data_IF_974448987174
#
_entry.id   IF_974448987174
#
_cell.length_a   1.000
_cell.length_b   1.000
_cell.length_c   1.000
_cell.angle_alpha   90.00
_cell.angle_beta   90.00
_cell.angle_gamma   90.00
#
_symmetry.space_group_name_H-M   'P 1'
#
loop_
_entity.id
_entity.type
_entity.pdbx_description
1 polymer ?
#
# COMPACT_ATOMS: atom_id res chain seq x y z
N UNK A 1 10.06 -12.42 60.79
CA UNK A 1 10.88 -12.29 59.79
C UNK A 1 12.12 -11.19 59.52
N UNK A 2 13.60 -11.45 59.64
CA UNK A 2 14.51 -10.61 59.95
C UNK A 2 14.29 -9.83 58.13
N UNK A 3 14.96 -8.14 59.67
CA UNK A 3 15.09 -7.05 58.50
C UNK A 3 15.85 -7.60 56.63
N UNK A 4 17.21 -8.14 57.09
CA UNK A 4 17.90 -8.88 55.35
C UNK A 4 17.05 -9.63 54.65
N UNK A 5 15.60 -10.61 55.33
CA UNK A 5 14.52 -11.56 54.87
C UNK A 5 13.79 -10.64 54.22
N UNK A 6 13.37 -9.65 54.25
CA UNK A 6 12.31 -8.50 54.08
C UNK A 6 13.12 -7.83 52.30
N UNK A 7 14.13 -7.82 52.99
CA UNK A 7 14.96 -6.98 51.32
C UNK A 7 15.34 -7.71 50.74
N UNK A 8 15.61 -9.35 51.19
CA UNK A 8 15.81 -10.20 49.86
C UNK A 8 14.25 -10.19 49.03
N UNK A 9 13.09 -10.36 49.83
CA UNK A 9 11.79 -10.92 49.18
C UNK A 9 11.58 -9.65 48.25
N UNK A 10 11.71 -8.37 48.76
CA UNK A 10 11.56 -6.80 47.71
C UNK A 10 12.48 -6.78 46.56
N UNK A 11 13.96 -7.29 46.80
CA UNK A 11 15.07 -7.40 45.53
C UNK A 11 14.21 -8.92 44.60
N UNK A 12 14.31 -10.06 45.38
CA UNK A 12 13.66 -11.17 44.49
C UNK A 12 12.83 -10.77 43.24
N UNK A 13 10.84 -10.12 44.22
CA UNK A 13 10.08 -9.88 43.46
C UNK A 13 9.92 -8.21 42.14
N UNK A 14 11.58 -7.59 42.86
CA UNK A 14 11.99 -6.37 41.76
C UNK A 14 12.72 -7.19 40.53
N UNK A 15 13.35 -8.25 41.01
CA UNK A 15 14.32 -8.83 39.96
C UNK A 15 13.25 -9.25 38.77
N UNK A 16 11.79 -9.79 39.74
CA UNK A 16 10.88 -10.94 38.76
C UNK A 16 10.55 -9.83 38.00
N UNK A 17 9.96 -8.41 38.40
CA UNK A 17 9.36 -7.44 37.93
C UNK A 17 9.93 -7.05 36.32
N UNK A 18 11.27 -7.18 36.57
CA UNK A 18 12.70 -6.31 35.52
C UNK A 18 12.93 -7.43 34.89
N UNK A 19 12.56 -8.74 35.06
CA UNK A 19 12.40 -9.83 34.00
C UNK A 19 11.50 -10.32 33.17
N UNK A 20 10.32 -10.01 33.92
CA UNK A 20 8.76 -9.99 33.39
C UNK A 20 8.52 -8.71 32.36
N UNK A 21 9.40 -7.97 32.02
CA UNK A 21 9.23 -6.13 31.62
C UNK A 21 10.32 -6.35 30.56
N UNK A 22 11.10 -6.54 30.05
CA UNK A 22 12.01 -7.17 29.11
C UNK A 22 11.25 -7.66 28.18
N UNK A 23 10.34 -6.72 27.47
CA UNK A 23 9.53 -7.25 25.85
C UNK A 23 11.35 -6.74 25.66
N UNK A 24 11.74 -7.64 24.35
CA UNK A 24 12.59 -7.45 23.60
C UNK A 24 12.40 -6.21 23.13
N UNK A 25 12.63 -4.90 23.28
CA UNK A 25 12.78 -3.60 23.19
C UNK A 25 14.12 -2.71 22.52
N UNK A 26 14.48 -3.56 21.46
CA UNK A 26 16.00 -3.41 20.40
C UNK A 26 15.93 -3.76 19.21
N UNK A 27 14.55 -3.66 18.36
CA UNK A 27 15.36 -3.78 16.46
C UNK A 27 13.97 -3.41 15.95
N UNK A 28 13.04 -4.37 16.79
CA UNK A 28 11.54 -4.65 15.99
C UNK A 28 11.38 -5.65 14.73
N UNK A 29 12.94 -5.90 14.20
CA UNK A 29 12.82 -6.79 13.46
C UNK A 29 12.67 -8.36 14.03
N UNK A 30 11.93 -9.30 13.78
CA UNK A 30 11.79 -10.53 13.90
C UNK A 30 13.30 -11.43 13.35
N UNK A 31 13.75 -11.76 13.46
CA UNK A 31 15.00 -12.68 13.14
C UNK A 31 14.25 -13.38 12.14
N UNK A 32 15.47 -13.06 11.15
CA UNK A 32 15.48 -12.88 9.89
C UNK A 32 15.37 -14.57 9.64
N UNK A 33 14.26 -15.15 9.46
CA UNK A 33 14.12 -16.39 8.92
C UNK A 33 14.00 -16.01 7.15
N UNK A 34 15.03 -16.33 6.88
CA UNK A 34 14.98 -16.40 5.08
C UNK A 34 13.96 -17.11 4.66
N UNK A 35 12.81 -17.24 4.16
CA UNK A 35 11.99 -18.42 4.48
C UNK A 35 10.75 -17.85 4.45
N UNK A 36 10.41 -17.01 3.92
CA UNK A 36 8.76 -16.27 4.01
C UNK A 36 7.54 -17.63 3.20
N UNK A 37 7.62 -18.36 3.85
CA UNK A 37 6.27 -19.19 3.89
C UNK A 37 5.21 -19.16 4.48
N UNK A 38 4.00 -19.11 3.94
CA UNK A 38 2.90 -18.64 4.94
C UNK A 38 3.43 -19.66 6.04
N UNK A 39 2.71 -18.66 7.07
CA UNK A 39 3.54 -19.63 8.59
C UNK A 39 2.53 -19.75 9.30
N UNK A 40 1.46 -20.79 9.49
CA UNK A 40 0.81 -20.85 10.56
C UNK A 40 1.32 -21.12 11.70
N UNK A 41 0.31 -20.93 12.95
CA UNK A 41 0.86 -21.15 14.19
C UNK A 41 1.24 -22.33 14.71
N UNK A 42 1.21 -23.17 13.65
CA UNK A 42 1.43 -24.63 13.76
C UNK A 42 2.74 -25.31 12.78
N UNK A 43 3.49 -23.90 12.38
CA UNK A 43 4.59 -24.04 11.29
C UNK A 43 3.96 -24.53 9.96
N UNK A 44 3.36 -24.76 9.84
CA UNK A 44 2.42 -25.43 8.35
C UNK A 44 3.10 -24.38 7.60
N UNK A 45 3.98 -24.45 6.32
CA UNK A 45 4.39 -24.05 5.05
C UNK A 45 3.40 -23.74 3.52
N UNK A 46 3.15 -23.09 3.91
CA UNK A 46 1.80 -22.88 2.65
C UNK A 46 2.56 -22.31 1.35
N UNK A 47 2.74 -22.32 0.34
CA UNK A 47 3.18 -21.73 -1.19
C UNK A 47 2.93 -20.36 -1.06
N UNK A 48 3.49 -19.11 -1.33
CA UNK A 48 2.77 -17.95 -1.49
C UNK A 48 1.83 -17.98 -2.83
N UNK A 49 0.71 -17.31 -2.41
CA UNK A 49 -0.07 -17.01 -3.72
C UNK A 49 -0.14 -16.28 -4.70
N UNK A 50 0.16 -16.75 -5.93
CA UNK A 50 0.04 -15.93 -7.07
C UNK A 50 -1.00 -16.19 -7.80
N UNK A 51 -1.51 -15.00 -8.58
CA UNK A 51 -2.48 -15.12 -9.36
C UNK A 51 -2.40 -14.21 -10.31
N UNK A 52 -3.00 -15.19 -11.76
CA UNK A 52 -3.16 -14.46 -13.37
C UNK A 52 -4.05 -13.37 -13.52
N UNK A 53 -3.76 -11.63 -12.90
CA UNK A 53 -5.28 -11.06 -13.41
C UNK A 53 -5.16 -10.62 -14.41
N UNK A 54 -5.87 -11.21 -15.36
CA UNK A 54 -6.37 -11.01 -16.47
C UNK A 54 -7.64 -10.19 -16.88
N UNK A 55 -7.98 -9.61 -17.72
CA UNK A 55 -6.75 -8.61 -18.68
C UNK A 55 -6.35 -7.45 -17.63
N UNK A 56 -6.69 -7.44 -16.49
CA UNK A 56 -5.62 -6.01 -15.73
C UNK A 56 -4.30 -5.91 -15.67
N UNK A 57 -3.30 -7.29 -15.97
CA UNK A 57 -1.87 -6.99 -15.71
C UNK A 57 -1.24 -7.08 -17.23
N UNK A 58 -2.30 -7.52 -18.37
CA UNK A 58 -1.76 -7.62 -19.63
C UNK A 58 -0.49 -7.11 -19.84
N UNK A 59 -0.81 -6.21 -19.74
CA UNK A 59 0.31 -4.62 -20.19
C UNK A 59 1.71 -4.33 -18.90
N UNK A 60 1.36 -4.90 -17.88
CA UNK A 60 2.35 -4.70 -16.43
C UNK A 60 3.95 -4.58 -16.91
N UNK A 61 4.34 -3.54 -17.00
CA UNK A 61 6.17 -3.67 -17.17
C UNK A 61 6.43 -4.78 -16.74
N UNK A 62 7.67 -5.51 -17.27
CA UNK A 62 8.79 -6.46 -16.47
C UNK A 62 7.34 -7.55 -15.45
N UNK A 63 5.94 -8.02 -15.81
CA UNK A 63 5.28 -8.97 -15.57
C UNK A 63 4.95 -9.62 -16.50
N UNK A 64 6.25 -10.10 -17.03
CA UNK A 64 5.09 -11.12 -18.74
C UNK A 64 4.08 -12.33 -18.40
N UNK A 65 4.50 -12.67 -17.25
CA UNK A 65 3.00 -13.78 -16.74
C UNK A 65 2.19 -13.05 -16.08
N UNK A 66 1.78 -12.00 -16.00
CA UNK A 66 0.52 -11.09 -15.95
C UNK A 66 0.07 -11.52 -13.87
N UNK A 67 1.67 -11.66 -13.00
CA UNK A 67 1.21 -12.23 -12.05
C UNK A 67 1.19 -11.48 -10.66
N UNK A 68 0.46 -11.24 -9.33
CA UNK A 68 0.57 -10.57 -8.51
C UNK A 68 0.51 -11.95 -7.32
N UNK A 69 2.22 -11.90 -7.01
CA UNK A 69 2.68 -12.41 -5.72
C UNK A 69 1.95 -12.06 -4.56
N UNK A 70 1.36 -12.59 -3.69
CA UNK A 70 0.96 -12.67 -2.41
C UNK A 70 1.51 -13.12 -1.46
N UNK A 71 1.50 -12.52 0.61
CA UNK A 71 1.72 -13.85 1.47
C UNK A 71 0.60 -13.17 2.17
N UNK A 72 -0.12 -14.41 2.91
CA UNK A 72 -1.05 -14.84 3.33
C UNK A 72 -1.19 -15.05 4.59
N UNK A 73 -1.40 -14.19 5.54
CA UNK A 73 -1.69 -14.81 7.09
C UNK A 73 -2.85 -15.50 6.93
N UNK A 74 -2.76 -16.78 7.34
CA UNK A 74 -4.06 -17.62 8.00
C UNK A 74 -4.33 -18.05 9.39
N UNK A 75 -5.35 -17.45 10.16
CA UNK A 75 -5.33 -18.10 11.77
C UNK A 75 -5.82 -19.83 11.62
N UNK A 76 -5.22 -20.49 12.49
CA UNK A 76 -6.10 -21.43 13.16
C UNK A 76 -7.02 -22.25 12.62
N UNK A 77 -7.70 -21.08 12.97
CA UNK A 77 -9.30 -21.27 12.96
C UNK A 77 -9.88 -21.82 11.59
N UNK A 78 -9.07 -21.08 10.33
CA UNK A 78 -9.57 -20.84 8.92
C UNK A 78 -8.41 -22.02 8.39
N UNK A 79 -7.65 -22.70 9.00
CA UNK A 79 -6.92 -23.69 8.32
C UNK A 79 -7.52 -25.22 7.85
N UNK A 80 -7.42 -25.86 6.78
CA UNK A 80 -8.44 -27.13 6.31
C UNK A 80 -7.86 -27.97 7.25
N UNK A 81 -8.54 -29.01 7.61
CA UNK A 81 -8.53 -30.57 8.00
C UNK A 81 -7.21 -31.11 7.17
N UNK A 82 -6.16 -31.94 8.37
CA UNK A 82 -6.72 -31.71 9.69
C UNK A 82 -5.72 -30.56 10.74
N UNK A 83 -5.45 -29.98 9.95
CA UNK A 83 -4.77 -28.78 10.85
C UNK A 83 -5.80 -27.63 11.42
N UNK A 84 -7.03 -27.61 11.24
CA UNK A 84 -7.73 -26.59 11.46
C UNK A 84 -9.29 -26.81 11.32
N UNK A 85 -10.04 -26.12 11.57
CA UNK A 85 -11.84 -26.72 11.67
C UNK A 85 -12.12 -26.15 10.10
N UNK A 86 -11.40 -24.93 9.29
CA UNK A 86 -11.48 -24.32 8.14
C UNK A 86 -13.26 -22.83 8.21
N UNK A 87 -12.98 -22.81 9.30
CA UNK A 87 -14.06 -21.85 9.72
C UNK A 87 -14.11 -20.74 8.62
N UNK A 88 -14.48 -19.65 8.13
CA UNK A 88 -14.68 -18.29 7.71
C UNK A 88 -14.58 -17.35 8.62
N UNK A 89 -13.31 -16.31 8.18
CA UNK A 89 -13.42 -15.32 8.64
C UNK A 89 -13.00 -13.69 8.15
N UNK A 90 -13.45 -13.01 8.80
CA UNK A 90 -13.13 -11.63 8.03
C UNK A 90 -11.71 -11.38 7.47
N UNK A 91 -11.55 -10.56 6.86
CA UNK A 91 -10.44 -10.21 5.66
C UNK A 91 -9.84 -8.96 5.63
N UNK A 92 -8.39 -8.95 5.56
CA UNK A 92 -7.89 -7.52 5.66
C UNK A 92 -6.71 -7.45 4.33
N UNK A 93 -6.68 -6.33 3.33
CA UNK A 93 -5.66 -6.02 2.74
C UNK A 93 -4.75 -5.67 3.23
N UNK A 94 -3.59 -6.09 3.21
CA UNK A 94 -2.38 -4.84 3.11
C UNK A 94 -1.15 -4.75 2.24
N UNK A 95 -1.06 -3.39 1.78
CA UNK A 95 -0.20 -2.87 1.24
C UNK A 95 1.27 -2.35 0.99
N UNK A 96 2.14 -2.57 0.86
CA UNK A 96 3.60 -2.43 1.12
C UNK A 96 3.50 -0.97 0.70
N UNK A 97 4.52 0.12 1.32
CA UNK A 97 4.94 1.28 1.21
C UNK A 97 6.02 0.77 -0.25
N UNK A 98 6.44 1.92 -0.70
CA UNK A 98 7.39 1.94 -1.98
C UNK A 98 8.64 0.64 -1.57
N UNK A 99 9.25 0.05 -2.38
CA UNK A 99 10.10 -0.94 -2.37
C UNK A 99 9.94 -2.09 -1.55
N UNK A 100 8.78 -1.96 -0.44
CA UNK A 100 8.23 -3.46 0.25
C UNK A 100 7.82 -4.26 -0.88
N UNK A 101 7.52 -5.67 -0.59
CA UNK A 101 7.12 -6.94 -1.62
C UNK A 101 6.09 -7.24 -0.86
N UNK A 102 5.49 -8.66 -1.07
CA UNK A 102 4.13 -8.94 0.03
C UNK A 102 4.90 -9.38 1.90
N UNK A 103 6.40 -9.56 1.42
CA UNK A 103 6.51 -9.91 3.08
C UNK A 103 7.06 -8.74 3.64
N UNK A 104 6.38 -7.72 3.45
CA UNK A 104 6.98 -6.17 4.25
C UNK A 104 6.48 -6.27 5.66
N UNK A 105 5.48 -6.93 5.73
CA UNK A 105 4.33 -6.81 7.14
C UNK A 105 5.08 -8.39 7.83
N UNK A 106 5.05 -9.24 7.38
CA UNK A 106 5.79 -10.20 7.75
C UNK A 106 7.53 -9.97 8.27
N UNK A 107 8.22 -9.15 7.80
CA UNK A 107 9.60 -8.99 8.13
C UNK A 107 9.36 -8.12 9.33
N UNK A 108 7.92 -7.34 9.90
CA UNK A 108 7.50 -6.53 10.05
C UNK A 108 6.88 -7.19 11.57
N UNK A 109 6.78 -8.25 11.85
CA UNK A 109 6.52 -9.17 12.97
C UNK A 109 4.31 -9.79 12.58
N UNK A 110 4.26 -9.31 11.28
CA UNK A 110 2.82 -9.12 11.43
C UNK A 110 2.39 -10.86 12.18
N UNK A 111 2.89 -11.95 11.53
CA UNK A 111 2.46 -13.42 12.27
C UNK A 111 2.82 -13.23 13.84
N UNK A 112 3.71 -12.82 14.40
CA UNK A 112 3.52 -12.77 15.76
C UNK A 112 2.72 -11.76 16.41
N UNK A 113 2.30 -10.86 15.48
CA UNK A 113 1.53 -9.83 16.66
C UNK A 113 -0.01 -10.44 16.40
N UNK A 114 -0.45 -10.88 15.47
CA UNK A 114 -1.84 -11.32 14.97
C UNK A 114 -2.17 -12.61 15.93
N UNK A 115 -0.80 -13.45 16.29
CA UNK A 115 -0.92 -14.77 16.80
C UNK A 115 -1.46 -14.35 18.14
N UNK A 116 -0.21 -13.37 19.03
CA UNK A 116 -0.50 -12.69 20.19
C UNK A 116 -1.94 -12.31 20.70
N UNK A 117 -1.97 -11.40 19.75
CA UNK A 117 -3.87 -10.54 19.63
C UNK A 117 -4.54 -11.87 19.90
N UNK A 118 -5.05 -12.47 19.20
CA UNK A 118 -5.78 -13.73 18.83
C UNK A 118 -6.09 -14.73 20.27
N UNK A 119 -4.61 -14.98 20.34
CA UNK A 119 -4.89 -15.84 21.58
C UNK A 119 -4.93 -14.97 22.87
N UNK A 120 -4.73 -13.87 23.03
CA UNK A 120 -5.44 -12.98 24.03
C UNK A 120 -6.53 -12.51 24.15
N UNK A 121 -7.32 -12.97 22.91
CA UNK A 121 -8.63 -12.31 22.86
C UNK A 121 -8.96 -11.07 22.35
N UNK A 122 -8.12 -10.01 22.22
CA UNK A 122 -7.50 -9.29 21.83
C UNK A 122 -8.69 -8.22 20.66
N UNK A 123 -8.06 -9.11 19.35
CA UNK A 123 -8.73 -9.87 18.09
C UNK A 123 -9.51 -10.87 17.98
N UNK A 124 -10.73 -10.57 17.10
CA UNK A 124 -10.82 -11.97 16.93
C UNK A 124 -10.50 -12.27 15.49
N UNK A 125 -10.23 -13.44 15.43
CA UNK A 125 -9.00 -13.98 14.16
C UNK A 125 -9.66 -13.60 12.32
N UNK A 126 -8.78 -13.34 11.50
CA UNK A 126 -8.29 -12.91 10.28
C UNK A 126 -8.47 -13.26 9.44
N UNK A 127 -7.87 -13.46 8.12
CA UNK A 127 -6.95 -13.73 7.35
C UNK A 127 -6.52 -12.40 7.12
N UNK A 128 -5.27 -12.25 6.79
CA UNK A 128 -4.62 -11.00 6.30
C UNK A 128 -3.90 -11.27 4.87
N UNK A 129 -4.41 -10.22 3.96
CA UNK A 129 -3.22 -10.91 2.26
C UNK A 129 -2.75 -9.52 2.11
N UNK A 130 -1.16 -9.76 1.91
CA UNK A 130 0.00 -8.97 1.70
C UNK A 130 0.06 -9.06 0.30
N UNK A 131 -0.09 -7.78 -0.50
CA UNK A 131 0.23 -8.12 -1.61
C UNK A 131 1.77 -7.62 -2.35
N UNK A 132 2.42 -7.82 -3.18
CA UNK A 132 3.39 -7.23 -3.62
C UNK A 132 3.33 -5.28 -4.15
N UNK A 133 4.19 -4.61 -4.18
CA UNK A 133 4.59 -3.63 -5.07
C UNK A 133 5.38 -4.05 -6.37
N UNK A 134 5.60 -3.64 -7.25
CA UNK A 134 6.43 -3.32 -8.89
C UNK A 134 7.95 -4.02 -8.10
N UNK A 135 8.98 -4.67 -8.35
CA UNK A 135 9.95 -4.59 -7.79
C UNK A 135 11.15 -3.62 -8.26
N UNK A 136 10.80 -3.49 -9.55
CA UNK A 136 12.07 -2.48 -10.28
C UNK A 136 12.60 -1.12 -9.57
N UNK A 137 10.73 -0.04 -10.00
CA UNK A 137 10.73 1.07 -9.76
C UNK A 137 10.01 1.45 -8.00
N UNK A 138 9.97 0.30 -7.32
CA UNK A 138 9.40 0.17 -6.00
C UNK A 138 8.03 0.30 -6.06
N UNK A 139 7.23 0.37 -7.01
CA UNK A 139 5.68 0.80 -6.39
C UNK A 139 5.39 1.61 -7.57
N UNK A 140 4.25 1.87 -7.75
CA UNK A 140 3.46 2.58 -8.97
C UNK A 140 2.42 3.37 -8.68
N UNK A 141 2.25 3.60 -7.24
CA UNK A 141 1.19 4.11 -6.58
C UNK A 141 -0.24 3.45 -6.68
N UNK A 142 -0.07 2.48 -6.77
CA UNK A 142 -1.45 1.41 -6.85
C UNK A 142 -2.42 2.14 -7.90
N UNK A 143 -1.71 2.85 -9.18
CA UNK A 143 -2.81 4.00 -9.93
C UNK A 143 -2.55 2.86 -11.15
N UNK A 144 -3.70 2.93 -12.11
CA UNK A 144 -4.01 2.45 -13.37
C UNK A 144 -3.50 2.87 -14.77
N UNK A 145 -2.66 2.44 -15.15
CA UNK A 145 -2.69 2.34 -16.74
C UNK A 145 -1.98 0.70 -17.54
N UNK A 146 -1.97 1.62 -18.71
CA UNK A 146 -1.49 0.48 -19.51
C UNK A 146 0.17 -0.47 -18.65
N UNK A 147 0.97 0.55 -18.44
CA UNK A 147 2.34 0.09 -18.01
C UNK A 147 2.43 -0.91 -16.48
N UNK A 148 1.59 -0.29 -15.63
CA UNK A 148 1.50 -0.49 -14.68
C UNK A 148 0.29 -1.48 -14.07
N UNK A 149 -0.85 -1.98 -15.00
CA UNK A 149 -1.74 -2.40 -14.56
C UNK A 149 -3.10 -1.36 -14.38
N UNK A 150 -4.03 -2.74 -14.34
CA UNK A 150 -5.79 -2.07 -13.53
C UNK A 150 -5.99 -2.03 -12.01
N UNK A 151 -4.89 -1.35 -11.15
CA UNK A 151 -5.09 -1.29 -9.56
C UNK A 151 -6.16 -0.88 -9.50
N UNK A 152 -6.83 -0.32 -10.03
CA UNK A 152 -8.41 0.14 -9.55
C UNK A 152 -9.49 -1.03 -9.64
N UNK A 153 -9.21 -1.54 -10.91
CA UNK A 153 -9.88 -2.89 -10.88
C UNK A 153 -9.97 -4.02 -10.04
N UNK A 154 -8.10 -4.61 -9.45
CA UNK A 154 -7.86 -5.57 -9.09
C UNK A 154 -8.47 -5.43 -7.45
N UNK A 155 -7.96 -4.13 -7.26
CA UNK A 155 -7.75 -3.94 -5.54
C UNK A 155 -9.55 -3.70 -4.99
N UNK A 156 -10.31 -3.30 -6.28
CA UNK A 156 -11.14 -3.20 -5.95
C UNK A 156 -12.43 -4.13 -6.31
N UNK A 157 -11.96 -5.23 -6.93
CA UNK A 157 -12.81 -6.30 -7.15
C UNK A 157 -12.74 -7.68 -7.83
N UNK A 158 -11.18 -7.46 -8.28
CA UNK A 158 -10.71 -8.87 -8.23
C UNK A 158 -9.75 -9.76 -7.29
N UNK A 159 -9.26 -8.83 -6.83
CA UNK A 159 -8.47 -9.15 -5.65
C UNK A 159 -9.32 -10.29 -4.72
N UNK A 160 -10.58 -9.43 -4.61
CA UNK A 160 -11.69 -10.22 -3.76
C UNK A 160 -12.40 -11.08 -4.04
N UNK A 161 -13.03 -10.94 -5.07
CA UNK A 161 -13.46 -12.08 -5.96
C UNK A 161 -12.16 -13.50 -6.06
N UNK A 162 -11.01 -13.31 -5.80
CA UNK A 162 -9.91 -14.21 -5.82
C UNK A 162 -9.46 -15.12 -4.77
N UNK A 163 -9.93 -13.79 -3.44
CA UNK A 163 -9.68 -14.57 -1.91
C UNK A 163 -11.19 -15.21 -1.74
N UNK A 164 -11.87 -14.65 -2.00
CA UNK A 164 -13.40 -15.56 -1.50
C UNK A 164 -13.34 -17.05 -2.06
N UNK A 165 -12.81 -17.15 -3.17
CA UNK A 165 -13.04 -18.39 -4.27
C UNK A 165 -11.47 -18.85 -3.60
N UNK A 166 -10.81 -18.16 -3.20
CA UNK A 166 -9.89 -19.52 -2.73
C UNK A 166 -9.25 -19.40 -0.99
N UNK A 167 -10.04 -18.56 -0.05
CA UNK A 167 -9.54 -18.93 1.00
C UNK A 167 -11.03 -18.99 1.75
N UNK A 168 -11.34 -19.26 3.06
CA UNK A 168 -12.68 -19.23 4.27
C UNK A 168 -12.23 -18.02 4.73
N UNK A 169 -13.12 -16.95 3.68
CA UNK A 169 -13.22 -15.84 4.50
C UNK A 169 -15.14 -15.42 3.98
N UNK A 170 -15.05 -14.56 4.96
CA UNK A 170 -16.60 -13.73 4.73
C UNK A 170 -16.77 -13.02 3.72
N UNK A 171 -18.10 -13.53 3.12
CA UNK A 171 -18.31 -12.82 1.85
C UNK A 171 -19.14 -10.86 1.83
N UNK A 172 -18.87 -10.84 2.97
CA UNK A 172 -19.88 -9.48 3.40
C UNK A 172 -18.59 -8.51 3.31
N UNK A 173 -19.05 -6.96 2.40
CA UNK A 173 -17.98 -5.70 2.93
C UNK A 173 -18.03 -5.57 4.04
N UNK A 174 -19.12 -5.31 5.30
CA UNK A 174 -18.60 -5.09 6.37
C UNK A 174 -17.50 -5.79 7.11
N UNK A 175 -17.40 -7.14 6.42
CA UNK A 175 -15.97 -8.08 6.82
C UNK A 175 -14.38 -7.95 6.01
N UNK A 176 -14.87 -6.61 5.21
CA UNK A 176 -13.11 -6.37 4.41
C UNK A 176 -12.90 -5.16 5.19
N UNK A 177 -11.59 -5.41 5.55
CA UNK A 177 -10.48 -4.26 5.30
C UNK A 177 -9.25 -4.15 4.52
N UNK A 178 -8.50 -3.09 4.09
CA UNK A 178 -8.05 -2.44 3.49
C UNK A 178 -7.14 -1.74 4.19
N UNK A 179 -5.45 -1.55 4.23
CA UNK A 179 -4.26 -0.86 4.99
C UNK A 179 -3.29 -0.62 4.00
N UNK A 180 -2.72 0.33 4.74
CA UNK A 180 -0.78 0.08 3.85
C UNK A 180 -0.49 1.39 4.88
N UNK A 181 0.91 1.40 4.16
CA UNK A 181 1.88 2.52 4.70
C UNK A 181 2.90 3.04 3.31
N UNK A 182 2.86 4.01 3.37
CA UNK A 182 3.99 5.01 2.98
C UNK A 182 2.89 5.10 1.15
N UNK A 183 3.67 4.30 -0.08
CA UNK A 183 2.63 4.32 -1.09
C UNK A 183 1.16 3.49 -1.06
N UNK A 184 1.42 2.55 0.17
CA UNK A 184 0.20 1.97 0.32
C UNK A 184 -0.74 2.58 0.96
N UNK A 185 0.09 3.56 1.91
CA UNK A 185 -1.42 4.02 2.40
C UNK A 185 -2.44 5.04 1.19
N UNK A 186 -1.71 6.02 0.14
CA UNK A 186 -2.25 6.01 -0.69
C UNK A 186 -3.25 4.92 -1.75
N UNK A 187 -2.51 4.00 -2.09
CA UNK A 187 -2.58 2.88 -2.94
C UNK A 187 -4.76 2.53 -1.59
N UNK A 188 -4.22 2.45 -0.32
CA UNK A 188 -5.65 2.01 0.65
C UNK A 188 -6.82 2.99 0.32
N UNK A 189 -6.47 4.46 0.38
CA UNK A 189 -7.44 5.28 0.43
C UNK A 189 -8.06 5.43 -1.35
N UNK A 190 -7.23 5.32 -2.46
CA UNK A 190 -7.47 5.43 -3.65
C UNK A 190 -8.33 4.20 -3.98
N UNK A 191 -8.58 3.00 -3.24
CA UNK A 191 -8.76 2.28 -3.72
C UNK A 191 -10.27 2.10 -3.21
N UNK A 192 -10.53 2.52 -1.98
CA UNK A 192 -11.37 2.75 -1.27
C UNK A 192 -12.54 3.78 -1.93
N UNK A 193 -12.09 4.93 -2.22
CA UNK A 193 -12.38 6.83 -2.70
C UNK A 193 -13.09 5.42 -4.05
N UNK A 194 -12.54 5.09 -5.08
CA UNK A 194 -12.52 4.40 -6.70
C UNK A 194 -13.59 3.53 -6.58
N UNK A 195 -13.68 2.66 -5.83
CA UNK A 195 -14.78 1.19 -5.48
C UNK A 195 -15.07 1.58 -4.64
N UNK A 196 -16.03 2.46 -3.97
CA UNK A 196 -17.10 2.45 -2.54
C UNK A 196 -17.88 1.22 -2.46
N UNK A 197 -17.92 1.14 -1.18
CA UNK A 197 -18.44 -0.38 -0.60
C UNK A 197 -18.06 -1.56 -0.98
N UNK A 198 -17.04 -1.30 -1.21
CA UNK A 198 -16.52 -2.71 -1.44
C UNK A 198 -15.36 -3.42 0.34
N UNK A 199 -14.73 -2.23 0.50
CA UNK A 199 -14.09 -2.82 2.02
C UNK A 199 -15.06 -1.04 3.21
N UNK A 200 -14.85 -1.96 4.75
CA UNK A 200 -15.93 -1.44 5.48
C UNK A 200 -14.88 -0.65 6.43
N UNK A 201 -13.48 -0.71 6.27
CA UNK A 201 -12.39 -0.10 7.50
C UNK A 201 -11.44 0.29 6.17
N UNK A 202 -10.52 0.95 6.63
CA UNK A 202 -9.39 1.40 6.27
C UNK A 202 -8.24 2.01 7.14
N UNK A 203 -7.22 1.49 7.60
CA UNK A 203 -5.97 2.05 8.13
C UNK A 203 -5.23 2.22 7.48
N UNK A 204 -4.39 3.39 7.68
CA UNK A 204 -2.89 3.93 7.00
C UNK A 204 -1.94 4.74 7.53
N UNK A 205 -0.62 4.59 6.87
CA UNK A 205 0.40 5.08 7.99
C UNK A 205 1.39 5.76 6.90
N UNK A 206 1.67 7.45 7.31
CA UNK A 206 2.56 7.88 7.03
C UNK A 206 2.88 7.99 5.29
N UNK A 207 1.83 7.92 3.93
CA UNK A 207 1.88 8.15 2.92
C UNK A 207 1.76 9.53 2.27
N UNK A 208 2.09 9.56 0.52
CA UNK A 208 1.94 10.80 0.03
C UNK A 208 0.31 11.20 -0.45
N UNK A 209 -0.37 11.71 0.63
CA UNK A 209 -1.84 11.49 0.85
C UNK A 209 -2.60 12.58 0.07
N UNK A 210 -1.54 13.63 -0.13
CA UNK A 210 -1.47 15.25 -1.04
C UNK A 210 -0.41 15.71 -1.48
N UNK A 211 -0.57 15.66 -3.09
CA UNK A 211 0.74 15.40 -3.76
C UNK A 211 0.88 17.40 -4.07
N UNK A 212 0.01 18.22 -4.12
CA UNK A 212 0.22 19.53 -4.10
C UNK A 212 0.69 20.10 -2.44
N UNK A 213 0.45 19.28 -1.88
CA UNK A 213 0.03 19.98 -0.76
C UNK A 213 -0.93 20.95 -0.07
N UNK A 214 -1.22 21.48 1.68
CA UNK A 214 -2.10 21.98 1.35
C UNK A 214 -2.46 23.29 1.11
N UNK A 215 -0.90 23.73 0.39
CA UNK A 215 -1.04 25.65 -0.43
C UNK A 215 -1.01 25.19 -1.86
N UNK A 216 -0.83 23.96 -2.08
CA UNK A 216 -0.93 23.73 -3.70
C UNK A 216 0.51 23.62 -4.49
N UNK A 217 1.61 24.30 -3.65
CA UNK A 217 2.59 24.11 -4.02
C UNK A 217 4.08 23.67 -3.04
N UNK A 218 3.41 22.74 -2.55
CA UNK A 218 4.46 21.72 -1.68
C UNK A 218 4.13 20.27 -2.29
N UNK A 219 3.97 19.87 -1.35
CA UNK A 219 3.72 17.77 -0.96
C UNK A 219 5.22 16.95 -2.10
N UNK A 220 4.58 17.03 -2.69
CA UNK A 220 5.79 15.65 -3.80
C UNK A 220 6.33 17.07 -4.80
N UNK A 221 5.90 18.75 -4.82
CA UNK A 221 6.62 19.09 -5.68
C UNK A 221 8.32 19.67 -5.13
N UNK A 222 7.99 19.38 -4.06
CA UNK A 222 9.18 19.33 -2.49
C UNK A 222 10.47 18.49 -2.98
N UNK A 223 9.78 17.41 -3.88
CA UNK A 223 10.89 16.28 -4.09
C UNK A 223 11.68 16.14 -5.16
N UNK A 224 10.92 17.21 -6.06
CA UNK A 224 11.26 17.34 -7.66
C UNK A 224 13.12 17.12 -7.69
N UNK A 225 13.49 18.35 -6.89
CA UNK A 225 14.86 18.90 -6.91
C UNK A 225 15.73 17.73 -6.13
N UNK A 226 15.22 17.12 -5.41
CA UNK A 226 16.03 15.71 -4.84
C UNK A 226 15.84 14.69 -6.01
N UNK A 227 15.31 14.51 -6.19
CA UNK A 227 15.18 13.36 -7.52
C UNK A 227 16.21 13.49 -8.86
N UNK A 228 16.57 15.10 -9.17
CA UNK A 228 17.95 15.54 -9.78
C UNK A 228 19.09 15.21 -8.76
N UNK A 229 18.90 15.56 -8.03
CA UNK A 229 19.91 15.79 -7.15
C UNK A 229 20.97 14.30 -6.76
N UNK A 230 19.79 13.30 -6.39
CA UNK A 230 20.08 12.11 -6.45
C UNK A 230 20.70 11.12 -7.36
N UNK A 231 20.35 11.72 -8.84
CA UNK A 231 21.33 11.56 -9.81
C UNK A 231 22.40 12.06 -10.68
N UNK A 232 22.62 13.12 -9.51
CA UNK A 232 23.78 14.05 -10.22
C UNK A 232 23.67 14.77 -12.16
N UNK A 233 21.58 15.01 -11.29
CA UNK A 233 21.21 15.58 -13.22
C UNK A 233 21.06 17.01 -13.04
N UNK A 234 20.87 17.69 -14.37
CA UNK A 234 20.91 19.38 -14.35
C UNK A 234 19.55 19.35 -15.29
N UNK A 235 19.55 20.58 -15.71
CA UNK A 235 18.47 21.10 -16.70
C UNK A 235 18.92 20.69 -18.29
N UNK A 236 19.83 20.45 -18.10
CA UNK A 236 20.63 19.84 -19.56
C UNK A 236 20.45 18.20 -20.12
N UNK A 237 20.03 17.11 -18.70
CA UNK A 237 20.49 15.95 -18.92
C UNK A 237 19.29 15.20 -17.93
N UNK A 238 17.98 15.65 -18.04
CA UNK A 238 17.10 14.92 -17.81
C UNK A 238 16.90 13.82 -18.50
N UNK A 239 17.21 13.90 -19.42
CA UNK A 239 16.98 12.85 -21.23
C UNK A 239 17.77 11.67 -20.14
N UNK A 240 18.94 11.98 -19.79
CA UNK A 240 19.77 10.77 -19.05
C UNK A 240 19.39 10.32 -17.51
N UNK A 241 18.46 10.28 -17.55
CA UNK A 241 17.48 9.83 -15.91
C UNK A 241 17.04 8.57 -15.90
N UNK A 242 17.92 8.04 -15.04
CA UNK A 242 18.27 6.70 -14.72
C UNK A 242 17.09 5.74 -14.00
N UNK A 243 16.44 4.92 -14.96
CA UNK A 243 15.24 3.90 -14.77
C UNK A 243 15.63 3.03 -13.85
N UNK A 244 16.84 2.31 -13.66
CA UNK A 244 17.62 1.12 -12.97
C UNK A 244 17.35 1.07 -11.75
N UNK A 245 17.16 2.12 -11.00
CA UNK A 245 16.12 1.74 -9.60
C UNK A 245 16.99 1.71 -8.54
N UNK A 246 18.22 2.58 -8.68
CA UNK A 246 19.17 2.55 -7.39
C UNK A 246 18.36 3.35 -6.30
N UNK A 247 17.67 4.54 -7.17
CA UNK A 247 17.47 5.95 -6.19
C UNK A 247 16.33 6.34 -5.58
N UNK A 248 15.90 6.20 -4.59
CA UNK A 248 14.55 6.09 -3.88
C UNK A 248 13.76 7.14 -4.70
N UNK A 249 13.63 8.42 -4.53
CA UNK A 249 12.94 9.09 -5.13
C UNK A 249 12.56 9.32 -6.54
N UNK A 250 13.65 9.01 -7.02
CA UNK A 250 13.55 9.06 -8.48
C UNK A 250 12.80 7.70 -8.97
N UNK A 251 12.99 6.52 -8.77
CA UNK A 251 12.01 5.74 -8.13
C UNK A 251 10.36 5.80 -8.06
N UNK A 252 10.06 6.39 -7.05
CA UNK A 252 8.83 6.77 -7.17
C UNK A 252 8.19 7.44 -8.18
N UNK A 253 9.03 8.65 -8.69
CA UNK A 253 8.25 9.50 -9.48
C UNK A 253 8.23 8.71 -11.17
N UNK A 254 9.26 7.67 -11.20
CA UNK A 254 9.24 6.58 -12.73
C UNK A 254 7.66 5.59 -12.29
N UNK A 255 7.71 5.16 -10.93
CA UNK A 255 6.60 4.53 -10.63
C UNK A 255 5.43 5.18 -11.36
N UNK A 256 5.06 6.60 -10.33
CA UNK A 256 4.16 7.50 -10.62
C UNK A 256 4.21 7.93 -12.00
N UNK A 257 5.24 8.34 -12.96
CA UNK A 257 4.93 8.69 -14.13
C UNK A 257 4.83 7.69 -15.00
N UNK A 258 5.29 6.49 -14.76
CA UNK A 258 4.00 5.61 -15.65
C UNK A 258 2.37 5.46 -15.31
N UNK A 259 2.44 5.67 -14.07
CA UNK A 259 0.95 5.41 -13.23
C UNK A 259 -0.13 6.60 -13.99
N UNK A 260 0.78 7.74 -13.89
CA UNK A 260 -0.21 9.03 -14.05
C UNK A 260 0.14 9.84 -15.33
N UNK A 261 1.41 9.65 -16.15
CA UNK A 261 1.82 10.27 -17.09
C UNK A 261 2.15 9.61 -18.23
N UNK A 262 1.84 8.28 -18.39
CA UNK A 262 2.75 7.29 -19.57
C UNK A 262 2.52 8.02 -20.72
N UNK A 263 4.07 8.31 -21.43
CA UNK A 263 3.70 8.46 -22.92
C UNK A 263 3.15 7.74 -23.73
N UNK A 264 2.35 8.72 -25.08
CA UNK A 264 1.91 7.71 -25.65
C UNK A 264 2.70 7.30 -27.07
N UNK A 265 3.13 6.37 -26.76
CA UNK A 265 4.29 5.29 -27.35
C UNK A 265 3.44 4.13 -28.28
N UNK A 266 2.03 4.19 -28.59
CA UNK A 266 1.76 3.05 -29.40
C UNK A 266 0.16 2.81 -28.81
N UNK A 267 -0.83 2.68 -30.13
CA UNK A 267 -2.38 2.33 -29.99
C UNK A 267 -2.24 1.10 -28.85
N UNK A 268 -2.63 1.07 -27.93
CA UNK A 268 -3.20 -0.28 -26.75
C UNK A 268 -4.56 -0.60 -27.24
N UNK A 269 -4.40 -1.98 -27.76
CA UNK A 269 -5.39 -3.04 -27.36
C UNK A 269 -6.21 -3.48 -26.65
N UNK A 270 -7.37 -3.14 -26.31
CA UNK A 270 -8.30 -4.59 -24.82
C UNK A 270 -9.36 -5.32 -26.01
N UNK A 271 -9.46 -6.32 -25.25
CA UNK A 271 -10.78 -7.08 -25.77
C UNK A 271 -12.08 -6.51 -24.61
N UNK A 272 -12.96 -5.68 -25.42
CA UNK A 272 -14.37 -5.45 -24.34
C UNK A 272 -14.54 -6.97 -25.02
N UNK A 273 -15.32 -7.95 -24.21
CA UNK A 273 -15.79 -9.50 -23.87
C UNK A 273 -17.39 -8.56 -23.54
N UNK A 274 -18.27 -8.76 -24.43
CA UNK A 274 -19.88 -9.11 -23.44
C UNK A 274 -20.41 -10.19 -24.06
N UNK A 275 -20.96 -10.93 -23.08
CA UNK A 275 -21.53 -12.20 -23.09
C UNK A 275 -23.46 -11.53 -22.92
N UNK A 276 -23.89 -12.60 -24.24
CA UNK A 276 -25.33 -12.38 -24.03
C UNK A 276 -26.11 -12.86 -23.08
N UNK A 277 -26.44 -12.67 -22.59
CA UNK A 277 -27.06 -13.69 -20.76
C UNK A 277 -28.73 -14.13 -21.66
N UNK A 278 -28.71 -14.11 -22.66
CA UNK A 278 -29.87 -15.15 -23.01
C UNK A 278 -29.27 -16.29 -24.00
N UNK A 279 -28.17 -16.18 -24.71
CA UNK A 279 -27.77 -17.12 -25.38
C UNK A 279 -25.89 -17.65 -25.10
N UNK A 280 -25.72 -17.03 -24.20
CA UNK A 280 -24.35 -17.52 -23.53
C UNK A 280 -23.19 -17.08 -24.87
N UNK A 281 -23.65 -16.35 -25.84
CA UNK A 281 -22.27 -16.04 -26.86
C UNK A 281 -21.54 -14.87 -26.49
N UNK A 282 -20.38 -14.57 -26.62
CA UNK A 282 -19.19 -14.17 -26.33
C UNK A 282 -19.01 -13.11 -27.60
N UNK A 283 -19.12 -11.87 -27.71
CA UNK A 283 -18.60 -10.82 -28.12
C UNK A 283 -17.09 -10.36 -27.94
N UNK A 284 -16.09 -10.47 -28.62
CA UNK A 284 -14.84 -9.66 -28.07
C UNK A 284 -14.68 -9.07 -29.06
N UNK A 285 -14.39 -7.46 -28.50
CA UNK A 285 -14.10 -6.10 -29.01
C UNK A 285 -12.86 -5.80 -29.04
N UNK A 286 -12.17 -5.80 -30.08
CA UNK A 286 -10.66 -4.91 -30.19
C UNK A 286 -10.92 -3.36 -29.66
N UNK A 287 -10.90 -3.10 -28.58
CA UNK A 287 -10.91 -1.45 -28.43
C UNK A 287 -9.45 -0.80 -28.12
N UNK A 288 -9.35 0.34 -28.88
CA UNK A 288 -8.36 0.83 -28.60
C UNK A 288 -8.53 1.92 -27.51
N UNK A 289 -7.81 1.87 -26.42
CA UNK A 289 -7.18 2.98 -25.37
C UNK A 289 -6.19 4.38 -25.95
N UNK A 290 -7.01 4.86 -26.13
CA UNK A 290 -6.00 6.46 -26.54
C UNK A 290 -6.66 7.45 -25.52
N UNK A 291 -7.46 7.43 -24.72
CA UNK A 291 -7.76 8.06 -23.52
C UNK A 291 -6.92 8.65 -22.58
N UNK A 292 -5.61 8.14 -21.95
CA UNK A 292 -5.08 7.88 -21.06
C UNK A 292 -3.51 8.30 -21.16
N UNK A 293 -3.21 9.10 -22.27
CA UNK A 293 -1.62 8.52 -23.06
C UNK A 293 -1.23 10.60 -22.84
N UNK A 294 -0.11 10.80 -22.71
CA UNK A 294 0.33 12.17 -23.03
C UNK A 294 1.38 12.39 -24.68
N UNK A 295 1.22 12.88 -25.60
CA UNK A 295 1.68 12.61 -26.86
C UNK A 295 2.75 13.17 -27.01
N UNK A 296 3.31 14.80 -26.17
CA UNK A 296 3.93 15.77 -26.77
C UNK A 296 5.18 15.25 -26.64
N UNK A 297 5.66 15.03 -28.16
CA UNK A 297 7.72 14.56 -27.41
C UNK A 297 8.45 15.66 -27.68
N UNK A 298 7.87 16.70 -27.44
CA UNK A 298 8.72 18.06 -27.61
C UNK A 298 9.17 18.77 -26.05
N UNK A 299 8.23 17.83 -25.36
CA UNK A 299 8.33 19.03 -24.04
C UNK A 299 10.29 18.29 -23.72
N UNK A 300 10.94 18.80 -22.27
CA UNK A 300 11.33 18.84 -21.45
C UNK A 300 11.64 17.67 -20.42
N UNK A 301 10.30 17.41 -20.51
CA UNK A 301 9.64 16.05 -19.00
C UNK A 301 9.76 14.56 -19.53
N UNK A 302 9.75 14.53 -20.94
CA UNK A 302 9.99 13.33 -22.03
C UNK A 302 11.36 12.21 -21.28
N UNK A 303 10.79 10.73 -20.63
CA UNK A 303 11.83 10.16 -20.60
C UNK A 303 11.77 8.89 -21.30
N UNK A 304 12.72 8.52 -22.01
CA UNK A 304 12.21 7.34 -23.26
C UNK A 304 12.83 6.03 -22.68
N UNK A 305 14.37 5.85 -21.98
CA UNK A 305 14.80 5.24 -21.75
C UNK A 305 14.95 4.07 -20.75
N UNK A 306 13.96 3.44 -20.81
CA UNK A 306 13.63 2.43 -19.59
C UNK A 306 14.86 1.31 -19.74
N UNK A 307 15.55 1.35 -18.98
CA UNK A 307 17.12 0.83 -18.84
C UNK A 307 15.81 -0.75 -18.23
N UNK A 308 16.29 -1.68 -19.17
CA UNK A 308 16.15 -3.24 -19.35
C UNK A 308 14.53 -3.49 -18.89
N UNK A 309 13.78 -3.02 -20.03
CA UNK A 309 11.80 -3.89 -20.04
C UNK A 309 11.82 -4.67 -21.16
N UNK A 310 10.84 -5.75 -21.23
CA UNK A 310 10.62 -6.25 -22.39
C UNK A 310 9.66 -5.68 -23.04
N UNK A 311 8.78 -4.39 -22.22
CA UNK A 311 8.79 -3.46 -23.60
C UNK A 311 8.78 -2.33 -22.96
N UNK A 312 9.17 -1.08 -23.78
CA UNK A 312 9.82 0.17 -23.60
C UNK A 312 8.10 0.83 -23.38
N UNK A 313 8.04 1.44 -22.58
CA UNK A 313 6.80 2.58 -22.48
C UNK A 313 7.84 3.83 -21.69
N UNK A 314 7.78 5.22 -22.64
CA UNK A 314 8.15 6.27 -22.33
C UNK A 314 7.40 7.11 -21.33
N UNK A 315 7.42 8.27 -20.29
CA UNK A 315 6.51 8.51 -20.11
C UNK A 315 7.52 9.88 -19.57
N UNK A 316 6.40 10.65 -18.89
CA UNK A 316 6.73 12.05 -18.53
C UNK A 316 6.88 12.19 -17.29
N UNK A 317 7.77 12.81 -16.58
CA UNK A 317 8.00 13.10 -15.26
C UNK A 317 6.67 14.22 -14.97
N UNK A 318 6.77 15.26 -13.52
CA UNK A 318 5.54 16.18 -13.37
C UNK A 318 6.78 17.24 -13.42
N UNK A 319 8.01 17.34 -13.62
CA UNK A 319 8.99 18.22 -13.74
C UNK A 319 9.90 18.48 -14.43
N UNK A 320 10.89 19.75 -15.17
CA UNK A 320 11.69 20.06 -16.48
C UNK A 320 12.97 19.42 -15.65
N UNK A 321 14.06 19.77 -16.30
CA UNK A 321 15.63 19.17 -15.87
C UNK A 321 16.16 20.72 -14.79
N UNK A 322 14.89 21.41 -14.29
CA UNK A 322 15.71 22.65 -13.43
C UNK A 322 14.78 21.95 -12.05
N UNK A 323 13.77 21.33 -12.06
CA UNK A 323 12.81 20.84 -11.12
C UNK A 323 11.94 21.62 -10.83
N UNK A 324 11.30 22.31 -11.79
CA UNK A 324 10.13 23.09 -11.89
C UNK A 324 9.09 22.34 -12.48
N UNK A 325 7.83 22.43 -12.22
CA UNK A 325 6.95 22.03 -12.46
C UNK A 325 6.35 22.43 -13.59
N UNK A 326 6.35 21.12 -14.34
CA UNK A 326 5.95 21.23 -16.30
C UNK A 326 4.12 21.36 -15.80
N UNK A 327 3.05 22.02 -15.74
CA UNK A 327 1.89 21.77 -15.60
C UNK A 327 1.05 21.10 -16.18
N UNK A 328 1.32 20.99 -17.77
CA UNK A 328 0.84 19.75 -18.55
C UNK A 328 0.39 18.58 -18.04
N UNK A 329 1.90 18.10 -17.52
CA UNK A 329 2.05 17.10 -17.00
C UNK A 329 1.60 16.80 -14.91
N UNK A 330 2.04 17.79 -14.46
CA UNK A 330 1.62 17.95 -13.53
C UNK A 330 0.34 18.07 -13.32
N UNK A 331 -0.44 18.85 -14.02
CA UNK A 331 -2.24 18.36 -14.18
C UNK A 331 -2.72 16.94 -13.77
N UNK A 332 -1.88 15.90 -14.98
CA UNK A 332 -2.56 14.89 -14.81
C UNK A 332 -2.06 13.82 -13.65
N UNK A 333 -0.91 14.19 -12.41
CA UNK A 333 -0.44 14.07 -11.34
C UNK A 333 -1.96 14.24 -10.34
N UNK A 334 -2.25 15.81 -10.51
CA UNK A 334 -3.50 16.32 -9.59
C UNK A 334 -4.75 15.45 -10.08
N UNK A 335 -4.94 15.11 -10.84
CA UNK A 335 -6.38 14.55 -10.90
C UNK A 335 -6.56 13.13 -10.21
N UNK A 336 -5.10 12.50 -10.06
CA UNK A 336 -5.11 11.40 -9.32
C UNK A 336 -4.65 12.03 -7.50
N UNK A 337 -4.61 13.40 -7.14
CA UNK A 337 -4.37 13.37 -6.06
C UNK A 337 -6.24 13.07 -5.25
N UNK A 338 -5.95 12.84 -3.95
CA UNK A 338 -6.68 11.90 -3.25
C UNK A 338 -7.60 12.95 -2.90
N UNK A 339 -8.27 14.39 -2.79
CA UNK A 339 -8.87 14.91 -2.43
C UNK A 339 -9.75 15.13 -3.78
N UNK A 340 -8.95 15.25 -5.12
CA UNK A 340 -9.49 15.25 -6.51
C UNK A 340 -10.69 14.20 -6.78
N UNK A 341 -9.99 13.23 -6.56
CA UNK A 341 -10.82 11.72 -6.26
C UNK A 341 -12.18 11.89 -5.84
N UNK A 342 -12.27 12.09 -4.49
CA UNK A 342 -12.95 12.33 -3.93
C UNK A 342 -13.88 13.21 -4.05
N UNK A 343 -13.63 14.19 -4.79
CA UNK A 343 -14.45 15.58 -4.79
C UNK A 343 -15.13 14.76 -5.96
N UNK A 344 -14.58 13.96 -7.19
CA UNK A 344 -15.71 13.11 -8.48
C UNK A 344 -16.44 12.24 -7.63
N UNK A 345 -16.32 12.04 -6.49
CA UNK A 345 -17.41 10.79 -5.49
C UNK A 345 -17.49 11.19 -4.50
N UNK A 346 -18.14 12.31 -3.71
CA UNK A 346 -18.21 12.68 -2.20
C UNK A 346 -18.70 12.05 -1.46
N UNK A 347 -19.29 10.88 -1.90
CA UNK A 347 -19.88 10.05 -1.05
C UNK A 347 -19.03 8.42 -0.63
N UNK A 348 -17.92 8.63 -1.04
CA UNK A 348 -17.22 7.25 -1.47
C UNK A 348 -16.51 6.67 -0.31
N UNK A 349 -16.03 7.62 0.87
CA UNK A 349 -16.01 7.15 2.41
C UNK A 349 -17.20 6.71 3.16
N UNK A 350 -17.84 7.02 1.95
CA UNK A 350 -19.69 7.04 3.20
C UNK A 350 -19.66 5.53 4.20
N UNK A 351 -20.07 5.22 5.34
CA UNK A 351 -19.70 4.19 6.40
C UNK A 351 -18.84 3.12 6.21
N UNK A 352 -17.18 3.51 5.97
CA UNK A 352 -16.05 3.39 6.05
C UNK A 352 -15.41 4.07 7.48
N UNK A 353 -14.87 2.75 8.07
CA UNK A 353 -14.44 3.23 9.20
C UNK A 353 -12.92 3.85 8.85
N UNK A 354 -12.16 4.91 9.67
CA UNK A 354 -11.11 5.28 8.71
C UNK A 354 -10.14 5.61 10.06
N UNK A 355 -9.16 5.01 10.05
CA UNK A 355 -7.63 4.69 10.95
C UNK A 355 -6.74 6.14 10.23
N UNK A 356 -5.94 6.72 11.06
CA UNK A 356 -4.62 7.61 10.12
C UNK A 356 -3.75 7.57 11.19
N UNK A 357 -2.92 6.90 11.10
CA UNK A 357 -1.43 7.16 11.93
C UNK A 357 -0.20 7.86 11.38
N UNK A 358 0.29 8.81 11.64
CA UNK A 358 0.87 9.69 11.34
C UNK A 358 2.75 9.90 11.84
N UNK A 359 3.41 10.19 11.63
CA UNK A 359 4.89 10.31 12.55
C UNK A 359 5.40 11.67 11.91
N UNK A 360 6.20 12.66 12.73
CA UNK A 360 6.80 13.79 11.99
C UNK A 360 8.05 13.55 11.77
N UNK A 361 8.41 12.51 12.07
CA UNK A 361 9.89 12.17 11.72
C UNK A 361 9.86 11.23 10.22
N UNK A 362 8.48 10.88 9.16
CA UNK A 362 8.51 10.12 8.40
C UNK A 362 9.36 10.90 7.18
N UNK A 363 10.05 10.32 6.06
CA UNK A 363 10.70 11.00 5.08
C UNK A 363 9.74 11.32 4.09
N UNK A 364 10.51 11.83 3.29
CA UNK A 364 10.04 12.57 1.80
C UNK A 364 8.83 14.03 2.10
N UNK A 365 8.33 14.12 3.57
CA UNK A 365 6.97 15.48 3.83
C UNK A 365 5.91 14.55 4.22
N UNK A 366 5.76 13.07 4.16
CA UNK A 366 4.64 12.28 4.55
C UNK A 366 3.50 13.00 5.28
N UNK A 367 4.41 13.23 6.00
CA UNK A 367 3.87 14.08 7.74
C UNK A 367 2.66 15.01 7.25
N UNK A 368 3.05 15.92 6.50
CA UNK A 368 2.62 16.99 6.11
C UNK A 368 1.15 16.97 5.53
N UNK A 369 1.86 16.03 4.34
CA UNK A 369 0.87 15.66 2.84
C UNK A 369 -0.54 14.81 4.06
N UNK A 370 0.23 13.62 5.25
CA UNK A 370 -0.08 12.82 5.86
C UNK A 370 -1.99 13.59 6.82
N UNK A 371 -1.31 15.10 6.87
CA UNK A 371 -2.02 15.71 7.64
C UNK A 371 -2.79 16.82 7.21
N UNK A 372 -2.22 17.14 6.35
CA UNK A 372 -2.99 17.74 5.06
C UNK A 372 -4.31 17.18 4.70
N UNK A 373 -4.43 16.01 4.18
CA UNK A 373 -5.57 14.66 3.25
C UNK A 373 -6.57 14.63 5.02
N UNK A 374 -6.16 14.55 6.34
CA UNK A 374 -6.90 14.27 6.96
C UNK A 374 -7.58 15.59 7.77
N UNK A 375 -6.83 16.42 7.30
CA UNK A 375 -7.48 18.07 7.60
C UNK A 375 -8.84 18.56 6.24
N UNK A 376 -8.71 17.50 5.47
CA UNK A 376 -9.41 18.04 4.02
C UNK A 376 -10.70 17.00 4.31
N UNK A 377 -10.36 15.82 4.67
CA UNK A 377 -11.54 14.94 5.02
C UNK A 377 -12.43 15.41 6.21
N UNK A 378 -11.70 15.54 7.22
CA UNK A 378 -12.37 15.71 8.52
C UNK A 378 -13.53 16.92 8.40
N UNK A 379 -12.96 18.30 7.00
CA UNK A 379 -13.69 19.23 7.22
C UNK A 379 -14.92 19.85 5.88
N UNK A 380 -15.41 20.73 6.09
CA UNK A 380 -16.64 20.44 4.94
C UNK A 380 -15.72 21.29 3.74
N UNK A 381 -15.96 20.09 2.48
CA UNK A 381 -17.41 19.31 1.74
C UNK A 381 -17.35 18.61 2.96
N UNK A 382 -16.70 17.60 2.78
CA UNK A 382 -16.47 16.35 2.96
C UNK A 382 -17.13 15.68 4.78
N UNK A 383 -16.55 15.85 5.87
CA UNK A 383 -16.72 16.01 7.15
C UNK A 383 -16.88 14.38 7.67
N UNK A 384 -15.69 14.08 6.86
CA UNK A 384 -15.84 12.58 7.77
C UNK A 384 -15.23 12.53 9.01
N UNK A 385 -15.32 11.49 9.94
CA UNK A 385 -14.87 10.61 11.04
C UNK A 385 -13.84 10.14 10.90
N UNK A 386 -11.85 10.48 11.27
CA UNK A 386 -11.25 10.37 11.22
C UNK A 386 -10.48 9.80 12.72
N UNK A 387 -10.35 8.52 13.16
CA UNK A 387 -9.42 8.13 14.02
C UNK A 387 -7.84 8.70 14.01
N UNK A 388 -7.54 9.76 13.91
CA UNK A 388 -5.98 10.30 14.09
C UNK A 388 -5.05 10.22 15.16
N UNK A 389 -4.28 9.40 14.89
CA UNK A 389 -3.20 9.68 15.76
C UNK A 389 -1.21 10.27 15.45
N UNK A 390 -1.06 11.14 16.16
CA UNK A 390 0.75 10.96 15.81
C UNK A 390 1.21 10.86 16.77
N UNK A 391 2.48 9.79 16.19
CA UNK A 391 3.01 9.13 17.04
C UNK A 391 4.14 9.74 17.04
N UNK A 392 5.28 9.99 17.79
CA UNK A 392 6.60 10.68 17.88
C UNK A 392 7.31 9.77 18.26
N UNK A 393 7.39 8.29 18.29
CA UNK A 393 8.57 7.83 19.40
C UNK A 393 8.63 7.61 20.75
N UNK A 394 9.74 7.08 21.11
CA UNK A 394 9.67 7.22 22.63
C UNK A 394 11.20 7.54 22.74
N UNK A 395 11.50 8.26 23.95
CA UNK A 395 12.66 8.67 24.23
C UNK A 395 14.16 8.32 24.08
N UNK A 396 15.15 9.51 23.57
CA UNK A 396 16.43 8.05 22.48
C UNK A 396 15.63 7.08 21.10
N UNK A 397 14.73 6.81 21.33
CA UNK A 397 14.10 6.57 19.53
C UNK A 397 12.75 7.34 18.99
N UNK A 398 13.11 7.87 18.44
CA UNK A 398 12.48 8.59 17.75
C UNK A 398 11.89 7.99 16.62
N UNK A 399 10.28 8.15 16.56
CA UNK A 399 10.18 7.08 15.21
C UNK A 399 10.81 7.18 13.78
N UNK A 400 11.54 6.93 13.60
CA UNK A 400 12.25 7.07 12.22
C UNK A 400 12.16 6.07 11.52
N UNK A 401 11.67 6.01 9.94
CA UNK A 401 11.79 4.48 9.28
C UNK A 401 10.40 3.62 10.10
N UNK A 402 10.89 2.52 9.31
CA UNK A 402 9.88 1.30 9.95
C UNK A 402 9.89 0.28 11.04
N UNK A 403 10.97 1.16 12.24
CA UNK A 403 11.08 0.73 13.86
C UNK A 403 10.15 0.82 14.31
N UNK A 404 8.70 1.56 14.06
CA UNK A 404 7.45 1.54 14.99
C UNK A 404 6.28 0.74 14.00
N UNK A 405 6.54 0.10 12.95
CA UNK A 405 6.06 -0.53 12.31
C UNK A 405 4.93 -1.68 13.26
N UNK A 406 5.42 -2.48 14.05
CA UNK A 406 5.35 -3.11 14.91
C UNK A 406 4.36 -3.06 15.68
N UNK A 407 4.54 -1.77 16.01
CA UNK A 407 3.48 -0.92 16.95
C UNK A 407 2.22 -0.24 16.31
N UNK A 408 2.47 0.00 14.90
CA UNK A 408 1.63 0.26 14.39
C UNK A 408 1.06 -0.70 13.89
N UNK A 409 1.39 -1.64 13.10
CA UNK A 409 0.56 -3.00 12.81
C UNK A 409 -0.40 -3.77 13.93
N UNK A 410 0.09 -3.92 15.60
CA UNK A 410 -0.82 -4.62 16.29
C UNK A 410 -2.36 -2.98 16.56
N UNK A 411 -1.91 -1.63 16.35
CA UNK A 411 -2.95 -0.94 16.10
C UNK A 411 -4.12 -1.18 15.13
N UNK A 412 -3.16 -1.20 14.11
CA UNK A 412 -4.12 -1.53 12.77
C UNK A 412 -5.11 -3.06 12.84
N UNK A 413 -4.60 -4.11 13.62
CA UNK A 413 -5.27 -5.45 13.66
C UNK A 413 -6.23 -4.82 15.11
N UNK A 414 -6.20 -4.86 15.54
CA UNK A 414 -7.06 -3.83 16.63
C UNK A 414 -8.17 -3.18 15.78
N UNK A 415 -7.94 -2.10 15.36
CA UNK A 415 -8.89 -1.10 14.60
C UNK A 415 -9.76 -2.29 13.61
N UNK A 416 -9.29 -2.91 12.58
CA UNK A 416 -9.88 -3.77 11.86
C UNK A 416 -11.03 -4.82 12.54
N UNK A 417 -10.37 -5.50 13.64
CA UNK A 417 -10.75 -6.31 14.12
C UNK A 417 -12.53 -5.86 15.04
N UNK A 418 -12.01 -4.77 15.37
CA UNK A 418 -13.49 -3.83 16.25
C UNK A 418 -14.06 -3.47 15.37
N UNK A 419 -13.79 -2.75 13.75
CA UNK A 419 -14.55 -2.64 12.72
C UNK A 419 -15.51 -3.78 11.73
N UNK A 420 -15.24 -4.84 11.93
CA UNK A 420 -16.24 -6.08 11.22
C UNK A 420 -16.78 -6.53 12.43
N UNK A 421 -17.02 -6.49 13.07
CA UNK A 421 -18.24 -6.72 14.49
C UNK A 421 -19.43 -5.66 14.20
N UNK A 422 -19.31 -4.56 13.85
CA UNK A 422 -20.45 -3.84 13.42
C UNK A 422 -21.74 -4.08 12.58
#
# INVERSE_FOLDING_TARGET
MNKLTKITIIILSLTILFVVGCEDRGTNIPVKGEDSFIRTPQDVKIAPMIHDFSPELNYQIRNDFRLLEMAIYIPDISLPEPYGPFESVPMLVLLPPQDGDRYYFFNHGLQQIADELIENGTIEPMIICCITNEKVFGGTFYGSSAPVGDFDEILGNKLIAYLENSLPVMESPSKRGIGGVGMGAYGAFRTVIKSPGVYSSISTTDGPLDFDGADGSTGLINLFDDALIEQNLDATSLKDFDTSGVWHISRMFVGGALAFSPHDTLVYGHNEVTIDPNTGFEISKAVIDSSLTFSDTLTTTLVTDLVTAPRNFDFHLPFDGGGNVYLPVWERWRQNNLERLLAQNSDALGGVEIKVVSTPQARYGFYNMTTSWVTTIQNPPFNYSVDYETYNGYDGNPATHDQYLYKILKDMLIFHSKNFNK
#
